data_IF_028903036818
#
_entry.id   IF_028903036818
#
_cell.length_a   1.000
_cell.length_b   1.000
_cell.length_c   1.000
_cell.angle_alpha   90.00
_cell.angle_beta   90.00
_cell.angle_gamma   90.00
#
_symmetry.space_group_name_H-M   'P 1'
#
loop_
_entity.id
_entity.type
_entity.pdbx_description
1 polymer ?
#
# COMPACT_ATOMS: atom_id res chain seq x y z
N UNK A 1 -6.88 3.47 16.73
CA UNK A 1 -7.11 4.50 15.83
C UNK A 1 -8.20 3.96 14.41
N UNK A 2 -8.93 4.65 13.98
CA UNK A 2 -9.86 4.35 12.99
C UNK A 2 -9.57 5.69 11.89
N UNK A 3 -9.98 5.40 10.46
CA UNK A 3 -9.94 5.88 9.33
C UNK A 3 -9.92 7.51 9.63
N UNK A 4 -11.14 7.77 10.47
CA UNK A 4 -11.33 9.23 10.88
C UNK A 4 -9.99 9.97 10.99
N UNK A 5 -9.43 9.55 12.20
CA UNK A 5 -8.69 9.50 13.41
C UNK A 5 -7.27 9.67 11.94
N UNK A 6 -7.20 9.04 11.48
CA UNK A 6 -5.62 8.70 10.88
C UNK A 6 -5.87 10.22 10.26
N UNK A 7 -6.97 9.95 9.08
CA UNK A 7 -6.92 11.26 8.30
C UNK A 7 -6.86 12.85 9.05
N UNK A 8 -7.54 13.26 10.04
CA UNK A 8 -7.19 14.25 11.67
C UNK A 8 -5.68 14.66 11.61
N UNK A 9 -5.50 13.29 12.10
CA UNK A 9 -3.94 13.30 12.54
C UNK A 9 -2.75 13.39 11.07
N UNK A 10 -3.17 13.23 10.25
CA UNK A 10 -2.16 13.39 8.88
C UNK A 10 -2.25 14.88 8.42
N UNK A 11 -3.99 15.28 8.45
CA UNK A 11 -3.98 16.59 7.48
C UNK A 11 -3.53 17.86 8.88
N UNK A 12 -3.28 17.05 10.15
CA UNK A 12 -2.52 18.00 11.25
C UNK A 12 -0.99 17.90 10.98
N UNK A 13 -0.29 17.38 10.02
CA UNK A 13 0.98 17.16 9.92
C UNK A 13 1.55 15.84 10.24
N UNK A 14 0.96 15.15 11.16
CA UNK A 14 1.06 14.01 11.40
C UNK A 14 1.69 12.90 10.51
N UNK A 15 2.89 12.38 10.40
CA UNK A 15 3.56 11.13 9.31
C UNK A 15 3.87 10.05 10.65
N UNK A 16 4.35 9.98 11.55
CA UNK A 16 4.66 9.03 12.48
C UNK A 16 3.37 8.43 13.09
N UNK A 17 2.90 7.34 12.69
CA UNK A 17 2.06 6.63 13.35
C UNK A 17 2.22 5.28 13.95
N UNK A 18 2.97 5.06 13.77
CA UNK A 18 4.18 4.09 14.66
C UNK A 18 3.84 3.78 16.16
N UNK A 19 3.98 5.36 16.66
CA UNK A 19 3.82 5.31 17.89
C UNK A 19 2.54 5.32 18.92
N UNK A 20 1.27 5.53 17.78
CA UNK A 20 -0.15 5.32 18.35
C UNK A 20 -0.69 3.76 18.53
N UNK A 21 -0.91 3.44 20.06
CA UNK A 21 -1.00 2.46 20.28
C UNK A 21 -2.38 1.68 19.59
N UNK A 22 -2.85 0.83 18.58
CA UNK A 22 -3.74 0.63 17.69
C UNK A 22 -3.88 -0.80 18.18
N UNK A 23 -5.41 -1.30 18.82
CA UNK A 23 -5.81 -2.47 18.90
C UNK A 23 -5.62 -3.05 17.91
N UNK A 24 -5.10 -4.39 17.03
CA UNK A 24 -4.20 -4.62 15.95
C UNK A 24 -5.12 -5.35 15.05
N UNK A 25 -6.41 -5.24 15.25
CA UNK A 25 -7.49 -5.52 14.37
C UNK A 25 -8.10 -4.18 13.61
N UNK A 26 -7.84 -3.04 14.34
CA UNK A 26 -8.98 -1.26 13.78
C UNK A 26 -8.77 -1.39 12.02
N UNK A 27 -8.04 -1.83 11.50
CA UNK A 27 -7.68 -0.88 10.38
C UNK A 27 -7.56 -2.31 9.06
N UNK A 28 -7.74 -3.52 9.72
CA UNK A 28 -8.45 -4.80 8.69
C UNK A 28 -9.52 -4.27 8.20
N UNK A 29 -9.59 -4.41 6.75
CA UNK A 29 -10.65 -4.69 5.64
C UNK A 29 -11.10 -2.75 5.46
N UNK A 30 -10.92 -2.07 6.02
CA UNK A 30 -10.71 -0.63 5.64
C UNK A 30 -10.36 0.05 4.46
N UNK A 31 -12.22 0.58 4.37
CA UNK A 31 -12.26 1.63 2.96
C UNK A 31 -11.40 2.72 3.25
N UNK A 32 -9.78 2.89 2.26
CA UNK A 32 -9.09 4.19 2.17
C UNK A 32 -8.77 4.17 0.78
N UNK A 33 -9.85 4.31 0.00
CA UNK A 33 -9.73 4.74 -1.81
C UNK A 33 -9.26 6.26 -1.52
N UNK A 34 -8.79 6.38 -2.40
CA UNK A 34 -8.01 7.64 -3.02
C UNK A 34 -7.78 8.53 -1.91
N UNK A 35 -7.03 7.79 -0.51
CA UNK A 35 -5.85 8.52 0.46
C UNK A 35 -5.18 9.09 -0.03
N UNK A 36 -4.27 10.25 0.56
CA UNK A 36 -3.37 10.69 0.40
C UNK A 36 -2.37 10.34 1.94
N UNK A 37 -1.44 9.32 2.00
CA UNK A 37 -0.74 9.07 2.96
C UNK A 37 0.69 9.18 2.53
N UNK A 38 0.87 9.77 1.71
CA UNK A 38 2.57 10.05 1.33
C UNK A 38 3.35 10.34 2.22
N UNK A 39 4.38 9.46 2.56
CA UNK A 39 5.43 9.79 2.90
C UNK A 39 4.82 9.34 4.68
N UNK A 40 4.04 8.94 4.92
CA UNK A 40 3.61 8.22 6.25
C UNK A 40 4.30 7.54 6.64
N UNK A 41 4.52 6.74 7.69
CA UNK A 41 4.97 5.87 8.19
C UNK A 41 4.25 5.16 9.30
N UNK A 42 3.68 4.44 8.54
CA UNK A 42 2.77 3.09 8.81
C UNK A 42 3.28 1.91 9.52
N UNK A 43 4.34 1.77 9.98
CA UNK A 43 5.28 0.73 10.62
C UNK A 43 5.02 -0.40 11.59
N UNK A 44 4.80 -1.96 10.87
CA UNK A 44 4.02 -3.05 11.82
C UNK A 44 2.43 -2.82 12.14
N UNK A 45 1.54 -2.31 11.20
CA UNK A 45 0.05 -1.96 10.95
C UNK A 45 -0.54 -3.13 10.76
N UNK A 46 -1.69 -3.72 11.19
CA UNK A 46 -2.48 -4.69 10.62
C UNK A 46 -3.05 -4.03 9.20
N UNK A 47 -2.94 -4.03 8.33
CA UNK A 47 -3.97 -3.11 6.96
C UNK A 47 -4.10 -4.41 6.04
N UNK A 48 -4.50 -5.74 6.78
CA UNK A 48 -4.88 -6.75 5.54
C UNK A 48 -6.19 -6.44 4.55
N UNK A 49 -6.61 -6.90 3.72
CA UNK A 49 -8.05 -6.59 3.04
C UNK A 49 -8.15 -5.32 3.39
N UNK A 50 -7.09 -4.40 3.29
CA UNK A 50 -7.83 -2.90 3.11
C UNK A 50 -8.17 -2.42 2.12
N UNK A 51 -8.69 -1.61 1.67
CA UNK A 51 -8.91 -1.25 -0.14
C UNK A 51 -8.14 0.11 0.19
N UNK A 52 -6.86 0.31 -1.06
CA UNK A 52 -6.41 1.51 -0.96
C UNK A 52 -6.00 1.62 -2.30
N UNK A 53 -7.12 1.64 -3.05
CA UNK A 53 -7.61 1.79 -4.60
C UNK A 53 -7.43 3.18 -4.85
N UNK A 54 -6.50 3.65 -5.94
CA UNK A 54 -6.42 5.06 -6.34
C UNK A 54 -5.22 6.03 -5.01
N UNK A 55 -4.90 5.29 -4.11
CA UNK A 55 -4.61 5.98 -2.84
C UNK A 55 -2.75 6.13 -3.28
N UNK A 56 -2.44 7.36 -2.85
CA UNK A 56 -1.16 8.09 -2.96
C UNK A 56 -0.14 7.74 -1.25
N UNK A 57 0.58 6.50 -1.82
CA UNK A 57 1.43 5.99 -1.03
C UNK A 57 3.04 6.46 -1.29
N UNK A 58 2.99 7.06 -2.00
CA UNK A 58 4.85 7.87 -2.59
C UNK A 58 5.28 7.91 -1.05
N UNK A 59 6.53 7.22 -1.03
CA UNK A 59 7.83 7.34 -0.06
C UNK A 59 7.32 6.84 1.72
N UNK A 60 5.79 6.36 1.03
CA UNK A 60 5.16 5.89 2.36
C UNK A 60 6.25 4.15 3.16
N UNK A 61 6.88 4.98 4.60
CA UNK A 61 7.44 3.67 5.06
C UNK A 61 6.42 2.70 6.21
N UNK A 62 6.58 1.41 5.51
CA UNK A 62 5.06 0.21 5.55
C UNK A 62 5.92 -0.98 6.21
N UNK A 63 7.35 -0.94 6.62
CA UNK A 63 7.92 -2.09 7.21
C UNK A 63 7.29 -2.91 8.25
N UNK A 64 7.44 -3.80 7.76
CA UNK A 64 6.42 -5.18 8.98
C UNK A 64 5.41 -4.96 9.13
N UNK A 65 4.24 -3.81 8.24
CA UNK A 65 3.24 -4.22 8.05
C UNK A 65 2.64 -5.31 7.22
N UNK A 66 1.29 -5.94 7.89
CA UNK A 66 0.41 -6.25 6.99
C UNK A 66 -0.34 -5.94 6.34
N UNK A 67 -0.35 -6.16 4.58
CA UNK A 67 -1.20 -5.41 3.42
C UNK A 67 -1.46 -7.07 2.66
N UNK A 68 -1.88 -8.29 3.18
CA UNK A 68 -2.12 -9.52 2.88
C UNK A 68 -3.47 -9.27 2.69
N UNK A 69 -3.55 -9.20 1.16
CA UNK A 69 -5.22 -9.32 0.39
C UNK A 69 -5.76 -7.96 0.51
N UNK A 70 -4.62 -7.00 0.77
CA UNK A 70 -4.79 -5.24 0.30
C UNK A 70 -5.39 -4.90 -1.19
N UNK A 71 -6.14 -4.19 -1.28
CA UNK A 71 -6.16 -3.76 -2.97
C UNK A 71 -5.69 -2.11 -2.96
N UNK A 72 -4.65 -2.60 -4.05
CA UNK A 72 -3.69 -1.34 -4.35
C UNK A 72 -3.52 -1.17 -5.52
N UNK A 73 -5.10 -1.19 -6.15
CA UNK A 73 -5.36 -0.85 -7.56
C UNK A 73 -5.10 0.20 -7.43
N UNK A 74 -4.30 0.78 -9.24
CA UNK A 74 -4.14 2.46 -9.40
C UNK A 74 -3.59 3.32 -8.64
N UNK A 75 -3.05 2.44 -6.97
CA UNK A 75 -2.37 3.34 -6.73
C UNK A 75 -0.83 3.95 -6.67
N UNK A 76 -0.20 4.69 -6.33
CA UNK A 76 1.05 5.24 -6.40
C UNK A 76 1.94 4.58 -5.01
N UNK A 77 2.62 3.66 -5.47
CA UNK A 77 3.68 3.70 -4.31
C UNK A 77 4.95 3.53 -4.71
N UNK A 78 5.30 4.74 -5.59
CA UNK A 78 6.70 5.13 -5.96
C UNK A 78 7.85 5.61 -4.43
N UNK A 79 8.50 4.99 -4.72
CA UNK A 79 9.48 4.88 -3.63
C UNK A 79 9.20 4.11 -2.14
N UNK A 80 7.72 4.24 -2.16
CA UNK A 80 7.60 3.23 -0.62
C UNK A 80 8.43 2.06 -0.42
N UNK A 81 8.44 2.14 1.20
CA UNK A 81 9.37 1.07 1.58
C UNK A 81 8.31 -0.10 2.32
N UNK A 82 8.22 -1.05 1.56
CA UNK A 82 7.19 -2.13 2.24
C UNK A 82 8.14 -3.39 2.51
N UNK A 83 9.79 -3.34 2.92
CA UNK A 83 10.61 -4.52 3.42
C UNK A 83 9.80 -5.00 4.50
N UNK A 84 10.23 -6.13 4.52
CA UNK A 84 9.80 -7.17 5.52
C UNK A 84 8.15 -7.21 5.77
N UNK A 85 7.45 -6.05 5.26
CA UNK A 85 5.80 -6.35 5.05
C UNK A 85 5.04 -7.82 4.55
N UNK A 86 3.95 -7.92 5.15
CA UNK A 86 3.67 -8.95 4.48
C UNK A 86 2.08 -8.32 3.38
N UNK A 87 2.77 -9.36 2.07
CA UNK A 87 2.36 -8.71 1.10
C UNK A 87 1.26 -10.21 0.28
N UNK A 88 1.08 -11.00 0.72
CA UNK A 88 0.37 -12.26 0.52
C UNK A 88 -1.09 -11.73 -0.03
N UNK A 89 -1.10 -11.88 -1.30
CA UNK A 89 -2.40 -12.21 -1.97
C UNK A 89 -2.71 -10.30 -2.43
N UNK A 90 -1.75 -9.51 -2.40
CA UNK A 90 -1.72 -8.53 -3.18
C UNK A 90 -2.33 -8.17 -4.24
N UNK A 91 -3.52 -6.80 -4.51
CA UNK A 91 -4.21 -6.56 -5.72
C UNK A 91 -3.19 -5.49 -6.12
N UNK A 92 -2.01 -5.65 -7.46
CA UNK A 92 -1.30 -4.71 -7.76
C UNK A 92 -1.94 -4.56 -9.31
N UNK A 93 -3.04 -3.89 -9.45
CA UNK A 93 -3.51 -3.40 -11.15
C UNK A 93 -3.21 -1.97 -11.39
N UNK A 94 -2.77 -1.67 -12.43
CA UNK A 94 -2.41 -0.02 -12.94
C UNK A 94 -1.52 0.53 -11.44
N UNK A 95 -0.78 -0.61 -10.92
CA UNK A 95 -0.32 0.46 -9.72
C UNK A 95 1.25 0.78 -10.09
N UNK A 96 1.90 1.66 -9.49
CA UNK A 96 3.05 2.74 -9.82
C UNK A 96 3.71 1.99 -8.29
N UNK A 97 4.56 0.92 -8.34
CA UNK A 97 5.81 0.39 -7.78
C UNK A 97 6.92 1.36 -7.85
N UNK A 98 7.18 2.33 -8.64
CA UNK A 98 9.10 2.51 -9.51
C UNK A 98 9.57 3.11 -8.01
N UNK A 99 10.89 2.50 -7.80
CA UNK A 99 11.42 2.29 -6.71
C UNK A 99 11.36 1.77 -5.35
N UNK A 100 9.94 1.28 -5.56
CA UNK A 100 8.99 0.61 -4.17
C UNK A 100 10.00 -0.39 -3.62
N UNK A 101 10.43 -0.62 -2.42
CA UNK A 101 11.02 -1.91 -2.55
C UNK A 101 9.81 -2.65 -1.22
N UNK A 102 10.06 -4.48 -1.27
CA UNK A 102 9.82 -5.36 -0.43
C UNK A 102 9.07 -5.95 -1.37
N UNK A 103 8.35 -5.45 -2.64
CA UNK A 103 7.61 -5.84 -3.53
C UNK A 103 8.87 -7.07 -4.45
N UNK A 104 9.09 -8.66 -4.67
CA UNK A 104 9.77 -9.43 -5.20
C UNK A 104 10.00 -9.27 -6.69
N UNK A 105 10.37 -8.98 -7.14
CA UNK A 105 10.82 -9.15 -8.98
C UNK A 105 9.91 -10.16 -9.76
N UNK A 106 8.75 -10.55 -9.24
CA UNK A 106 8.17 -12.03 -9.22
C UNK A 106 6.74 -12.28 -8.92
N UNK A 107 5.99 -10.64 -8.62
CA UNK A 107 4.43 -10.98 -7.98
C UNK A 107 3.48 -11.27 -9.22
N UNK A 108 3.27 -12.55 -8.82
CA UNK A 108 2.58 -13.44 -9.79
C UNK A 108 1.16 -13.40 -9.81
N UNK A 109 0.46 -13.52 -10.94
CA UNK A 109 -0.75 -13.74 -11.26
C UNK A 109 -1.60 -12.23 -11.21
N UNK A 110 -1.63 -11.51 -10.51
CA UNK A 110 -2.47 -10.30 -10.53
C UNK A 110 -1.87 -8.54 -10.57
N UNK A 111 -0.84 -8.87 -11.63
CA UNK A 111 0.13 -7.23 -12.28
C UNK A 111 -0.37 -7.02 -13.72
N UNK A 112 -1.06 -6.17 -13.60
CA UNK A 112 -1.63 -5.87 -15.31
C UNK A 112 -2.24 -4.47 -15.24
N UNK A 113 -1.12 -3.90 -16.13
CA UNK A 113 -1.21 -2.23 -16.80
C UNK A 113 -0.23 -1.77 -15.54
N UNK A 114 0.75 -2.25 -14.56
CA UNK A 114 1.54 -1.95 -13.35
C UNK A 114 2.71 -1.64 -13.98
N UNK A 115 3.94 -0.70 -12.77
CA UNK A 115 4.80 -0.40 -13.28
C UNK A 115 5.49 -1.38 -12.09
N UNK A 116 6.94 -1.69 -12.33
CA UNK A 116 7.56 -2.28 -11.85
C UNK A 116 8.20 -1.84 -10.58
N UNK A 117 8.93 -2.19 -10.18
CA UNK A 117 10.43 -1.11 -8.49
C UNK A 117 11.35 -0.98 -9.92
N UNK A 118 11.78 -1.23 -10.80
CA UNK A 118 12.93 -1.41 -11.98
C UNK A 118 12.01 0.23 -12.67
N UNK A 119 11.16 0.36 -12.83
CA UNK A 119 10.19 1.12 -14.23
C UNK A 119 9.52 0.71 -14.92
N UNK A 120 9.88 -0.67 -15.26
CA UNK A 120 8.82 -1.49 -16.64
C UNK A 120 7.79 -1.86 -16.44
N UNK A 121 7.27 -1.37 -17.38
CA UNK A 121 5.46 -1.72 -17.29
C UNK A 121 5.61 -2.94 -17.93
N UNK A 122 4.41 -3.48 -17.00
CA UNK A 122 3.50 -4.46 -16.94
C UNK A 122 2.17 -4.90 -17.29
N UNK A 123 1.68 -4.75 -19.27
CA UNK A 123 0.43 -4.88 -19.55
C UNK A 123 -0.19 -5.83 -18.75
N UNK A 124 0.26 -6.98 -18.20
CA UNK A 124 -0.22 -8.14 -18.05
C UNK A 124 -1.04 -9.21 -18.86
N UNK A 125 -1.32 -10.21 -18.79
CA UNK A 125 -1.49 -11.25 -19.91
C UNK A 125 -2.50 -10.94 -21.03
N UNK A 126 -2.41 -11.34 -22.17
CA UNK A 126 -3.12 -10.69 -23.48
C UNK A 126 -4.48 -11.01 -23.38
N UNK A 127 -5.28 -12.22 -22.58
CA UNK A 127 -6.56 -11.90 -21.95
C UNK A 127 -7.40 -11.43 -21.44
N UNK A 128 -6.60 -10.43 -20.74
CA UNK A 128 -7.37 -9.62 -19.58
C UNK A 128 -7.71 -8.36 -20.69
N UNK A 129 -8.80 -8.34 -21.65
CA UNK A 129 -9.13 -6.79 -22.07
C UNK A 129 -10.26 -6.37 -21.05
#
# INVERSE_FOLDING_TARGET
>A
MNKKELLRLYAAGERIFARIKINDTALSGVDLSGINLSKAHLMAFNLSDANFSNANLSGARMLGTNLSGANLSGADLTDADCERSKTDNVILVATNLTGAKGFGSGIGAFICKTIEPGGEFVEGPDWIE
#
